data_IF_891189111051
#
_entry.id   IF_891189111051
#
_cell.length_a   1.000
_cell.length_b   1.000
_cell.length_c   1.000
_cell.angle_alpha   90.00
_cell.angle_beta   90.00
_cell.angle_gamma   90.00
#
_symmetry.space_group_name_H-M   'P 1'
#
loop_
_entity.id
_entity.type
_entity.pdbx_description
1 polymer ?
#
# COMPACT_ATOMS: atom_id res chain seq x y z
N UNK A 1 -11.73 5.05 16.97
CA UNK A 1 -11.44 5.95 16.53
C UNK A 1 -10.29 6.59 15.27
N UNK A 2 -10.85 7.39 14.43
CA UNK A 2 -9.65 7.62 13.11
C UNK A 2 -8.84 8.68 14.11
N UNK A 3 -7.71 8.57 13.96
CA UNK A 3 -6.61 9.62 13.96
C UNK A 3 -6.11 10.01 12.93
N UNK A 4 -6.15 11.61 12.88
CA UNK A 4 -5.51 12.18 11.52
C UNK A 4 -4.18 13.06 12.19
N UNK A 5 -2.94 13.34 11.78
CA UNK A 5 -2.11 14.06 12.26
C UNK A 5 -1.38 14.71 11.23
N UNK A 6 -1.65 16.41 11.98
CA UNK A 6 -1.55 17.22 11.26
C UNK A 6 -0.08 17.23 10.45
N UNK A 7 -0.04 17.70 8.89
CA UNK A 7 0.82 18.46 8.11
C UNK A 7 0.38 19.48 7.92
N UNK A 8 1.20 20.48 8.34
CA UNK A 8 1.00 22.07 7.91
C UNK A 8 1.57 22.49 7.03
N UNK A 9 0.94 22.18 5.81
CA UNK A 9 1.89 22.78 4.61
C UNK A 9 1.13 24.37 4.01
N UNK A 10 2.11 25.20 4.60
CA UNK A 10 2.14 26.63 3.90
C UNK A 10 3.41 27.25 2.94
N UNK A 11 3.08 27.45 2.04
CA UNK A 11 4.03 28.23 1.18
C UNK A 11 4.61 29.38 2.05
N UNK A 12 6.09 29.00 2.31
CA UNK A 12 6.92 29.93 3.34
C UNK A 12 7.58 30.27 1.91
N UNK A 13 6.84 31.83 1.75
CA UNK A 13 7.77 32.79 1.07
C UNK A 13 9.20 33.19 1.74
N UNK A 14 10.19 32.27 1.63
CA UNK A 14 11.39 32.93 1.82
C UNK A 14 11.50 34.24 0.82
N UNK A 15 12.03 35.39 1.12
CA UNK A 15 12.16 36.31 0.39
C UNK A 15 13.20 36.40 -0.88
N UNK A 16 14.07 35.18 -0.92
CA UNK A 16 15.29 35.00 -2.00
C UNK A 16 14.75 33.76 -2.83
N UNK A 17 13.42 33.02 -2.75
CA UNK A 17 13.00 32.12 -3.87
C UNK A 17 11.80 31.64 -3.49
N UNK A 18 10.78 32.16 -4.70
CA UNK A 18 9.36 31.96 -4.81
C UNK A 18 9.74 30.05 -5.44
N UNK A 19 8.81 29.17 -4.64
CA UNK A 19 8.39 27.93 -5.37
C UNK A 19 8.78 26.78 -4.50
N UNK A 20 9.70 26.62 -3.45
CA UNK A 20 9.88 25.72 -2.96
C UNK A 20 8.51 25.04 -1.70
N UNK A 21 8.30 23.88 -1.96
CA UNK A 21 7.79 23.30 -1.20
C UNK A 21 8.65 23.00 -0.14
N UNK A 22 8.17 22.93 1.19
CA UNK A 22 8.86 22.13 2.50
C UNK A 22 7.95 21.35 3.45
N UNK A 23 8.28 20.59 4.07
CA UNK A 23 7.41 19.98 4.93
C UNK A 23 8.08 19.55 6.50
N UNK A 24 7.41 19.60 7.58
CA UNK A 24 7.84 20.09 8.92
C UNK A 24 7.41 19.01 9.59
N UNK A 25 8.24 17.76 10.70
CA UNK A 25 7.90 16.97 11.69
C UNK A 25 6.90 17.34 12.51
N UNK A 26 5.83 16.68 12.50
CA UNK A 26 4.70 17.44 13.59
C UNK A 26 5.46 16.88 15.04
N UNK A 27 5.20 18.14 15.92
CA UNK A 27 5.91 17.85 17.14
C UNK A 27 4.88 17.50 18.12
N UNK A 28 3.50 17.52 17.69
CA UNK A 28 2.55 17.27 18.69
C UNK A 28 1.41 16.06 18.19
N UNK A 29 2.14 14.36 18.38
CA UNK A 29 1.57 13.25 17.79
C UNK A 29 1.01 12.41 18.73
N UNK A 30 0.22 11.64 18.40
CA UNK A 30 -0.38 10.41 19.11
C UNK A 30 0.52 9.70 19.31
N UNK A 31 1.49 9.00 18.74
CA UNK A 31 2.79 8.03 18.71
C UNK A 31 2.70 7.48 19.88
N UNK A 32 2.94 7.68 20.90
CA UNK A 32 3.16 7.44 22.29
C UNK A 32 1.98 6.59 22.59
N UNK A 33 0.81 7.04 22.30
CA UNK A 33 -0.44 5.87 22.31
C UNK A 33 -0.56 4.90 21.08
N UNK A 34 -0.12 5.03 19.89
CA UNK A 34 -0.25 3.87 19.55
C UNK A 34 0.44 3.25 19.52
N UNK A 35 1.68 3.31 20.03
CA UNK A 35 3.15 2.30 20.72
C UNK A 35 2.44 0.97 21.48
N UNK A 36 1.60 1.98 22.16
CA UNK A 36 0.51 0.71 23.64
C UNK A 36 -0.06 -0.61 22.41
N UNK A 37 -0.32 0.04 21.67
CA UNK A 37 -1.14 -1.02 20.79
C UNK A 37 -0.33 -1.76 19.79
N UNK A 38 1.11 -1.54 20.10
CA UNK A 38 2.04 -2.41 18.93
C UNK A 38 2.28 -1.23 17.63
N UNK A 39 2.04 0.18 17.53
CA UNK A 39 2.32 0.45 16.12
C UNK A 39 3.09 1.72 16.30
N UNK A 40 4.13 1.98 15.66
CA UNK A 40 4.91 3.11 15.38
C UNK A 40 4.94 3.72 14.29
N UNK A 41 4.30 5.02 14.35
CA UNK A 41 4.51 5.88 13.76
C UNK A 41 5.59 6.75 13.37
N UNK A 42 6.14 6.56 12.33
CA UNK A 42 7.22 7.19 11.98
C UNK A 42 7.48 8.64 11.65
N UNK A 43 8.44 9.69 12.09
CA UNK A 43 8.76 10.62 11.52
C UNK A 43 9.61 10.76 10.19
N UNK A 44 9.18 9.79 9.28
CA UNK A 44 9.43 10.21 8.05
C UNK A 44 8.65 10.77 7.04
N UNK A 45 8.84 10.46 5.71
CA UNK A 45 7.83 10.96 4.54
C UNK A 45 8.32 9.97 3.48
N UNK A 46 7.42 9.37 3.44
CA UNK A 46 7.47 8.19 2.09
C UNK A 46 7.37 9.07 0.85
N UNK A 47 8.23 8.51 -0.11
CA UNK A 47 7.94 8.85 -1.57
C UNK A 47 8.11 7.52 -2.50
N UNK A 48 7.18 6.98 -3.40
CA UNK A 48 7.07 6.46 -4.37
C UNK A 48 7.57 6.32 -5.99
N UNK A 49 8.67 5.96 -6.37
CA UNK A 49 9.01 6.16 -7.56
C UNK A 49 8.32 5.46 -8.60
N UNK A 50 7.22 4.71 -8.24
CA UNK A 50 6.35 3.61 -9.46
C UNK A 50 5.30 4.09 -8.86
N UNK A 51 4.11 3.84 -8.05
CA UNK A 51 3.01 3.95 -7.67
C UNK A 51 2.69 5.75 -6.94
N UNK A 52 2.36 6.50 -7.62
CA UNK A 52 2.25 7.77 -7.65
C UNK A 52 1.22 8.93 -8.31
N UNK A 53 1.16 9.43 -7.63
CA UNK A 53 -0.08 10.68 -8.36
C UNK A 53 0.66 11.68 -9.22
N UNK A 54 -0.15 12.38 -10.29
CA UNK A 54 0.25 13.55 -10.98
C UNK A 54 -0.48 14.25 -10.16
N UNK A 55 0.34 16.02 -10.02
CA UNK A 55 -0.22 17.15 -10.20
C UNK A 55 0.02 17.82 -10.99
N UNK A 56 -0.85 18.70 -11.51
CA UNK A 56 -0.54 19.72 -12.49
C UNK A 56 -0.32 21.03 -12.22
N UNK A 57 1.20 21.38 -12.92
CA UNK A 57 1.92 22.74 -12.54
C UNK A 57 1.46 23.14 -13.85
N UNK A 58 0.86 24.47 -13.40
CA UNK A 58 0.42 25.80 -14.56
C UNK A 58 1.99 26.64 -15.01
N UNK A 59 2.44 26.53 -15.98
CA UNK A 59 3.58 26.90 -16.69
C UNK A 59 2.74 28.17 -17.67
N UNK A 60 2.39 28.81 -17.35
CA UNK A 60 1.31 30.29 -18.27
C UNK A 60 0.11 29.90 -18.45
N UNK A 61 0.30 29.81 -20.06
CA UNK A 61 -0.99 28.97 -20.69
C UNK A 61 -1.25 27.24 -20.82
N UNK A 62 -0.46 26.55 -20.40
CA UNK A 62 -0.50 25.29 -20.39
C UNK A 62 -0.20 24.85 -18.82
N UNK A 63 -1.10 23.57 -19.54
CA UNK A 63 -0.90 22.94 -17.50
C UNK A 63 -0.19 21.66 -18.02
N UNK A 64 0.20 21.35 -17.35
CA UNK A 64 2.11 19.76 -17.66
C UNK A 64 1.29 18.93 -16.16
N UNK A 65 0.80 18.33 -16.45
CA UNK A 65 0.92 16.74 -15.61
C UNK A 65 2.37 16.20 -15.21
N UNK A 66 2.77 16.48 -13.91
CA UNK A 66 4.15 15.72 -13.83
C UNK A 66 3.40 14.41 -12.71
N UNK A 67 4.33 13.40 -12.70
CA UNK A 67 4.52 12.43 -11.55
C UNK A 67 4.88 13.11 -10.16
N UNK A 68 4.22 12.92 -8.89
CA UNK A 68 4.87 13.57 -8.04
C UNK A 68 4.62 12.35 -6.90
N UNK A 69 6.21 12.37 -6.60
CA UNK A 69 6.14 10.50 -5.69
C UNK A 69 6.34 10.99 -4.40
N UNK A 70 5.89 11.99 -3.92
CA UNK A 70 5.33 12.36 -2.41
C UNK A 70 4.23 12.04 -2.43
N UNK A 71 3.08 11.91 -3.52
CA UNK A 71 1.58 11.38 -3.50
C UNK A 71 1.59 10.29 -3.78
N UNK A 72 1.86 9.14 -3.21
CA UNK A 72 1.66 7.94 -3.40
C UNK A 72 0.17 7.53 -3.87
N UNK A 73 0.09 6.72 -4.63
CA UNK A 73 -1.23 5.82 -5.25
C UNK A 73 -1.10 4.51 -4.94
N UNK A 74 -2.09 4.03 -4.09
CA UNK A 74 -1.72 2.58 -3.55
C UNK A 74 -3.23 2.12 -3.85
N UNK A 75 -3.11 0.75 -3.60
CA UNK A 75 -4.64 0.42 -3.64
C UNK A 75 -4.63 -0.95 -2.29
N UNK A 76 -5.55 -0.72 -1.30
CA UNK A 76 -5.82 -1.24 -0.25
C UNK A 76 -5.56 -2.76 -0.35
N UNK A 77 -4.83 -2.89 1.01
CA UNK A 77 -4.85 -4.82 0.43
C UNK A 77 -5.76 -5.56 1.57
N UNK A 78 -6.35 -5.00 1.88
CA UNK A 78 -8.00 -5.71 2.93
C UNK A 78 -9.33 -5.21 2.44
N UNK A 79 -9.61 -5.88 1.30
CA UNK A 79 -10.83 -5.97 0.77
C UNK A 79 -12.23 -6.22 1.44
N UNK A 80 -11.86 -6.21 2.93
CA UNK A 80 -12.91 -6.68 3.72
C UNK A 80 -13.35 -5.33 4.47
N UNK A 81 -12.66 -5.02 4.54
CA UNK A 81 -12.50 -3.74 5.38
C UNK A 81 -12.84 -2.66 4.76
N UNK A 82 -11.63 -2.23 3.14
CA UNK A 82 -11.46 -1.52 1.76
C UNK A 82 -12.70 -1.73 1.33
N UNK A 83 -13.60 -2.41 1.24
CA UNK A 83 -14.15 -2.85 0.00
C UNK A 83 -13.62 -3.00 -1.68
N UNK A 84 -14.75 -2.73 -2.73
CA UNK A 84 -14.34 -2.56 -4.57
C UNK A 84 -13.43 -1.24 -4.55
N UNK A 85 -12.30 -0.75 -3.62
CA UNK A 85 -12.12 0.52 -3.50
C UNK A 85 -10.96 0.69 -4.56
N UNK A 86 -10.44 1.03 -5.68
CA UNK A 86 -9.59 0.92 -7.01
C UNK A 86 -8.54 0.53 -6.63
N UNK A 87 -8.03 2.13 -5.59
CA UNK A 87 -6.81 3.22 -5.48
C UNK A 87 -7.14 4.04 -4.49
N UNK A 88 -6.41 4.31 -3.64
CA UNK A 88 -6.40 5.70 -3.00
C UNK A 88 -4.59 6.12 -3.04
N UNK A 89 -4.71 7.97 -2.66
CA UNK A 89 -3.70 8.84 -2.82
C UNK A 89 -3.64 9.07 -1.27
N UNK A 90 -2.45 9.03 -0.53
CA UNK A 90 -1.72 9.81 0.07
C UNK A 90 -1.09 11.04 -0.31
N UNK A 91 -1.60 11.98 0.58
CA UNK A 91 -0.68 13.62 0.18
C UNK A 91 0.32 13.39 1.49
N UNK A 92 1.71 13.23 1.31
CA UNK A 92 2.82 13.12 2.34
C UNK A 92 2.55 12.46 3.41
N UNK A 93 2.36 10.68 2.81
CA UNK A 93 2.56 10.45 4.31
C UNK A 93 3.64 9.90 4.90
N UNK A 94 3.24 9.86 6.45
CA UNK A 94 4.88 9.28 7.33
C UNK A 94 4.60 7.50 7.12
N UNK A 95 5.48 6.84 7.17
CA UNK A 95 5.28 5.12 7.23
C UNK A 95 4.69 4.78 8.71
N UNK A 96 4.52 3.73 8.51
CA UNK A 96 4.19 2.87 9.93
C UNK A 96 4.46 1.71 10.11
N UNK A 97 5.30 1.32 11.28
CA UNK A 97 5.94 0.30 11.62
C UNK A 97 4.78 -0.53 12.71
N UNK A 98 5.05 -1.80 12.77
CA UNK A 98 4.24 -3.04 13.38
C UNK A 98 5.61 -3.57 14.42
N UNK A 99 5.07 -3.24 15.77
CA UNK A 99 6.01 -3.87 16.49
C UNK A 99 6.64 -5.32 16.58
N UNK A 100 7.84 -5.39 16.93
CA UNK A 100 8.00 -7.15 17.00
C UNK A 100 8.90 -7.32 17.95
N UNK A 101 8.70 -7.80 18.91
CA UNK A 101 7.33 -9.11 18.39
C UNK A 101 6.15 -8.18 18.72
N UNK A 102 4.61 -8.72 18.09
CA UNK A 102 3.65 -8.50 17.98
C UNK A 102 2.85 -8.39 19.57
N UNK A 103 2.23 -7.17 20.02
CA UNK A 103 1.50 -7.33 21.14
C UNK A 103 0.26 -8.50 21.26
N UNK A 104 0.38 -8.86 22.48
CA UNK A 104 -0.54 -10.06 22.84
C UNK A 104 -1.84 -9.74 22.47
N UNK A 105 -2.78 -10.18 21.95
CA UNK A 105 -4.27 -9.97 21.32
C UNK A 105 -4.41 -9.25 20.55
N UNK A 106 -3.86 -8.56 19.85
CA UNK A 106 -3.99 -7.29 18.61
C UNK A 106 -3.83 -8.47 17.53
N UNK A 107 -4.42 -8.06 16.48
CA UNK A 107 -4.34 -8.29 15.40
C UNK A 107 -3.87 -7.24 14.59
N UNK A 108 -3.11 -6.89 13.84
CA UNK A 108 -2.81 -5.96 13.24
C UNK A 108 -2.82 -6.42 11.59
N UNK A 109 -3.57 -5.91 10.93
CA UNK A 109 -3.89 -5.75 9.44
C UNK A 109 -3.37 -5.17 8.70
N UNK A 110 -2.14 -5.06 7.58
CA UNK A 110 -1.94 -3.74 6.69
C UNK A 110 -2.89 -3.41 5.70
N UNK A 111 -3.29 -2.18 5.99
CA UNK A 111 -4.20 -1.55 5.06
C UNK A 111 -3.47 -0.88 3.38
N UNK A 112 -2.48 -0.02 3.94
CA UNK A 112 -2.16 0.42 3.20
C UNK A 112 -0.67 0.65 2.69
N UNK A 113 -0.27 0.02 1.37
CA UNK A 113 0.97 -0.04 1.33
C UNK A 113 1.94 0.55 -0.06
N UNK A 114 3.16 1.46 0.55
CA UNK A 114 3.75 1.69 -0.90
C UNK A 114 4.70 0.43 -1.89
N UNK A 115 5.01 1.06 -2.72
CA UNK A 115 5.48 -0.16 -3.77
C UNK A 115 7.03 -0.60 -3.08
N UNK A 116 7.90 -1.69 -3.78
CA UNK A 116 8.56 -2.03 -3.30
C UNK A 116 10.10 -1.10 -3.71
N UNK A 117 9.73 0.17 -4.52
CA UNK A 117 10.60 1.06 -4.77
C UNK A 117 10.03 2.24 -3.71
N UNK A 118 9.75 2.06 -2.65
CA UNK A 118 9.52 3.62 -2.17
C UNK A 118 10.80 3.55 -1.18
N UNK A 119 10.44 5.24 -0.64
CA UNK A 119 11.77 5.01 -0.17
C UNK A 119 10.86 6.42 1.33
N UNK A 120 11.59 6.05 2.66
CA UNK A 120 11.01 6.91 3.46
C UNK A 120 12.22 7.77 4.09
N UNK A 121 12.16 9.12 4.20
CA UNK A 121 13.62 10.35 4.14
C UNK A 121 12.96 10.70 5.96
N UNK A 122 13.61 10.82 6.80
CA UNK A 122 14.02 11.63 8.05
C UNK A 122 14.54 12.92 7.93
N UNK A 123 15.38 13.43 7.18
CA UNK A 123 16.08 14.69 6.80
C UNK A 123 15.91 14.90 5.30
N UNK A 124 15.91 16.36 5.38
CA UNK A 124 15.45 17.69 4.19
C UNK A 124 14.48 17.30 3.21
N UNK A 125 13.32 17.78 3.71
CA UNK A 125 11.50 17.81 3.39
C UNK A 125 11.80 19.05 1.78
N UNK A 126 12.56 18.85 1.30
CA UNK A 126 12.09 19.85 -0.22
C UNK A 126 11.18 18.68 -0.93
N UNK A 127 10.02 19.19 -1.18
CA UNK A 127 9.08 17.89 -1.68
C UNK A 127 8.38 19.28 -3.13
N UNK A 128 9.30 19.86 -3.79
CA UNK A 128 9.38 20.83 -4.83
C UNK A 128 8.87 19.79 -5.79
N UNK A 129 8.00 19.90 -6.47
CA UNK A 129 7.32 19.09 -7.52
C UNK A 129 8.65 18.98 -8.73
N UNK A 130 9.09 18.15 -9.54
CA UNK A 130 10.03 17.81 -10.78
C UNK A 130 11.55 18.27 -9.94
N UNK A 131 12.17 18.13 -8.73
CA UNK A 131 13.20 17.63 -8.36
C UNK A 131 13.55 16.41 -9.00
N UNK A 132 14.59 15.67 -9.34
CA UNK A 132 14.68 14.55 -9.54
C UNK A 132 15.88 14.25 -8.04
N UNK A 133 15.52 13.60 -6.79
CA UNK A 133 15.70 13.04 -6.07
C UNK A 133 16.97 11.44 -6.15
N UNK A 134 17.97 11.59 -6.03
CA UNK A 134 18.79 10.62 -6.10
C UNK A 134 19.06 9.61 -4.98
N UNK A 135 18.30 8.30 -4.76
CA UNK A 135 18.34 7.49 -3.71
C UNK A 135 19.00 6.57 -3.85
N UNK A 136 19.84 6.07 -2.53
CA UNK A 136 20.15 4.95 -2.88
C UNK A 136 19.52 3.62 -2.95
N UNK A 137 19.26 2.79 -3.95
CA UNK A 137 18.87 1.58 -3.51
C UNK A 137 18.69 0.86 -2.62
N UNK A 138 19.50 1.23 -1.26
CA UNK A 138 19.38 0.26 -0.05
C UNK A 138 18.91 0.60 0.71
N UNK A 139 17.86 2.26 0.47
CA UNK A 139 17.04 3.08 1.72
C UNK A 139 15.24 2.67 0.62
N UNK A 140 15.43 1.98 -0.33
CA UNK A 140 14.25 1.33 -0.61
C UNK A 140 13.71 0.42 -0.37
N UNK A 141 12.27 0.39 0.14
CA UNK A 141 11.63 -0.94 0.27
C UNK A 141 10.30 -0.38 0.35
N UNK A 142 9.59 -1.57 0.69
CA UNK A 142 7.54 -1.68 0.88
C UNK A 142 7.26 -0.87 1.93
N UNK A 143 6.92 0.31 1.79
CA UNK A 143 6.46 0.52 3.35
C UNK A 143 5.06 0.68 3.93
N UNK A 144 4.36 0.89 4.57
CA UNK A 144 3.16 0.24 5.33
C UNK A 144 2.75 1.89 5.69
N UNK A 145 2.10 2.25 5.24
CA UNK A 145 1.30 4.00 5.15
C UNK A 145 -0.19 3.83 6.31
N UNK A 146 -0.67 2.73 6.41
CA UNK A 146 -1.94 2.46 6.81
C UNK A 146 -2.47 0.80 8.03
N UNK A 147 -2.57 1.15 8.91
CA UNK A 147 -2.67 -0.29 9.09
C UNK A 147 -4.43 -0.44 10.20
N UNK A 148 -5.27 -1.65 10.27
CA UNK A 148 -5.97 -1.73 10.46
C UNK A 148 -5.87 -2.99 12.03
N UNK A 149 -6.55 -2.35 13.36
CA UNK A 149 -6.25 -2.80 14.47
C UNK A 149 -7.60 -3.47 15.19
N UNK A 150 -7.11 -4.83 15.13
CA UNK A 150 -8.53 -5.52 16.38
C UNK A 150 -7.88 -5.94 17.51
N UNK A 151 -8.84 -5.90 18.81
CA UNK A 151 -8.36 -6.24 19.95
C UNK A 151 -9.17 -6.33 20.77
N UNK A 152 -8.98 -6.96 22.20
CA UNK A 152 -10.01 -7.32 23.16
C UNK A 152 -10.41 -5.88 23.86
N UNK A 153 -11.57 -5.18 24.03
CA UNK A 153 -11.45 -4.19 24.87
C UNK A 153 -11.46 -4.39 26.45
N UNK A 154 -10.73 -3.65 26.94
CA UNK A 154 -10.03 -3.38 28.17
C UNK A 154 -11.01 -3.57 29.08
N UNK A 155 -12.41 -3.10 28.66
CA UNK A 155 -13.02 -3.31 29.78
C UNK A 155 -14.09 -4.23 29.86
N UNK A 156 -13.47 -4.61 31.74
CA UNK A 156 -13.92 -6.52 31.84
C UNK A 156 -15.71 -6.40 32.71
N UNK A 157 -15.79 -5.38 32.82
CA UNK A 157 -17.08 -5.15 33.95
C UNK A 157 -18.27 -4.91 33.05
N UNK A 158 -18.54 -5.48 31.78
CA UNK A 158 -19.35 -5.38 31.12
C UNK A 158 -20.16 -6.61 31.46
N UNK A 159 -21.22 -7.30 32.26
CA UNK A 159 -22.08 -8.01 32.20
C UNK A 159 -22.90 -8.68 31.00
N UNK A 160 -21.99 -9.04 29.75
CA UNK A 160 -22.85 -8.64 28.61
C UNK A 160 -21.90 -9.09 27.43
N UNK A 161 -20.74 -9.86 27.37
CA UNK A 161 -19.85 -10.03 26.04
C UNK A 161 -18.38 -9.27 25.82
N UNK A 162 -18.33 -10.04 25.41
CA UNK A 162 -16.01 -9.23 25.30
C UNK A 162 -16.25 -8.74 24.03
N UNK A 163 -16.14 -7.62 24.00
CA UNK A 163 -16.59 -6.51 23.01
C UNK A 163 -14.94 -6.52 22.46
N UNK A 164 -14.81 -6.23 20.96
CA UNK A 164 -13.62 -6.21 20.78
C UNK A 164 -13.66 -4.06 19.86
N UNK A 165 -12.38 -3.80 19.88
CA UNK A 165 -12.59 -2.57 19.52
C UNK A 165 -11.42 -2.50 18.09
N UNK A 166 -12.33 -1.41 17.91
CA UNK A 166 -11.13 -1.66 16.37
C UNK A 166 -10.92 -0.47 16.03
N UNK A 167 -9.26 0.36 15.51
CA UNK A 167 -8.94 1.50 15.27
C UNK A 167 -8.27 1.08 13.91
N UNK A 168 -8.17 2.42 13.47
CA UNK A 168 -7.57 2.35 12.21
C UNK A 168 -6.48 3.12 12.11
N UNK A 169 -5.06 3.43 11.55
CA UNK A 169 -4.16 4.49 11.75
C UNK A 169 -3.80 4.74 10.64
N UNK A 170 -3.70 6.14 10.08
CA UNK A 170 -3.17 5.98 8.99
C UNK A 170 -2.31 7.54 8.73
N UNK A 171 -1.05 7.24 8.23
CA UNK A 171 0.11 8.03 8.31
C UNK A 171 0.12 9.25 7.30
N UNK A 172 -1.10 10.07 6.77
CA UNK A 172 -1.08 11.33 6.64
C UNK A 172 -2.73 11.63 7.09
N UNK A 173 -2.70 13.16 7.76
CA UNK A 173 -3.57 13.85 8.05
C UNK A 173 -5.14 14.08 6.95
N UNK A 174 -4.22 14.26 5.77
CA UNK A 174 -5.19 15.30 4.49
C UNK A 174 -5.36 14.74 3.58
N UNK A 175 -5.37 13.37 3.93
CA UNK A 175 -6.36 12.58 2.62
C UNK A 175 -7.15 12.51 2.42
N UNK A 176 -8.59 12.89 3.40
CA UNK A 176 -9.76 13.40 3.35
C UNK A 176 -9.91 14.58 3.82
N UNK A 177 -8.63 15.13 3.40
CA UNK A 177 -9.21 16.98 2.83
C UNK A 177 -9.46 17.48 1.60
N UNK A 178 -10.61 18.43 1.14
CA UNK A 178 -10.92 19.11 0.35
C UNK A 178 -10.58 19.12 -1.18
N UNK A 179 -9.28 19.52 -0.94
CA UNK A 179 -8.42 19.29 -1.93
C UNK A 179 -7.63 17.89 -2.85
N UNK A 180 -7.45 17.29 -1.65
CA UNK A 180 -7.20 15.23 -2.14
C UNK A 180 -8.33 15.00 -2.64
N UNK A 181 -9.47 14.97 -2.19
CA UNK A 181 -11.21 14.48 -2.24
C UNK A 181 -11.15 14.53 -3.86
N UNK A 182 -11.14 16.36 -3.80
CA UNK A 182 -11.32 16.68 -4.95
C UNK A 182 -10.98 16.20 -6.48
N UNK A 183 -9.65 15.63 -6.00
CA UNK A 183 -9.23 14.76 -7.33
C UNK A 183 -9.26 13.71 -7.35
N UNK A 184 -9.62 13.04 -5.91
CA UNK A 184 -9.46 11.27 -5.81
C UNK A 184 -10.64 10.86 -5.20
N UNK A 185 -11.61 10.91 -5.52
CA UNK A 185 -13.00 10.52 -4.59
C UNK A 185 -12.97 8.92 -4.31
N UNK A 186 -12.09 8.37 -4.89
CA UNK A 186 -12.02 6.94 -4.70
C UNK A 186 -11.62 7.09 -2.37
N UNK A 187 -10.75 8.16 -2.20
CA UNK A 187 -10.11 8.53 -1.19
C UNK A 187 -11.15 8.59 0.15
N UNK A 188 -12.55 9.32 -0.45
CA UNK A 188 -13.67 9.38 0.67
C UNK A 188 -14.47 7.78 0.63
N UNK A 189 -14.44 7.24 -0.70
CA UNK A 189 -15.58 5.70 -0.67
C UNK A 189 -14.54 4.80 0.61
N UNK A 190 -13.16 5.55 0.51
CA UNK A 190 -12.40 4.53 1.55
C UNK A 190 -12.83 4.10 3.21
N UNK A 191 -12.83 5.79 3.48
CA UNK A 191 -13.20 6.66 4.26
C UNK A 191 -14.50 6.33 4.83
N UNK A 192 -15.59 6.46 4.21
CA UNK A 192 -16.76 5.52 4.08
C UNK A 192 -16.60 4.43 5.09
N UNK A 193 -16.36 3.21 4.04
CA UNK A 193 -15.83 2.13 4.36
C UNK A 193 -15.17 1.68 5.96
N UNK A 194 -14.46 2.51 5.86
CA UNK A 194 -13.32 2.52 7.36
C UNK A 194 -14.64 3.12 8.34
N UNK A 195 -15.28 3.87 8.36
CA UNK A 195 -16.14 4.30 9.15
C UNK A 195 -17.29 3.09 9.67
N UNK A 196 -17.63 2.38 8.32
CA UNK A 196 -18.77 1.26 8.57
C UNK A 196 -18.11 0.13 9.38
N UNK A 197 -16.84 -0.13 8.78
CA UNK A 197 -15.97 -1.08 9.45
C UNK A 197 -15.88 -1.10 11.23
N UNK A 198 -15.71 0.68 11.17
CA UNK A 198 -15.05 0.99 12.65
C UNK A 198 -16.77 1.14 13.52
N UNK A 199 -17.43 1.01 13.20
CA UNK A 199 -19.47 1.29 13.73
C UNK A 199 -20.02 -0.40 14.19
N UNK A 200 -19.27 -1.09 13.02
CA UNK A 200 -19.54 -2.18 13.31
C UNK A 200 -20.15 -3.60 14.54
N UNK A 201 -20.86 -4.25 14.61
CA UNK A 201 -21.03 -4.91 16.27
C UNK A 201 -20.64 -6.03 15.83
N UNK A 202 -19.72 -6.73 16.96
CA UNK A 202 -18.99 -7.78 17.04
C UNK A 202 -19.61 -8.88 16.81
N UNK A 203 -21.18 -8.79 16.97
CA UNK A 203 -21.74 -10.47 16.69
C UNK A 203 -21.19 -11.73 15.57
N UNK A 204 -20.34 -11.04 14.75
CA UNK A 204 -19.65 -12.02 13.13
C UNK A 204 -18.09 -11.80 13.32
N UNK A 205 -17.52 -11.18 14.11
CA UNK A 205 -15.95 -10.83 14.15
C UNK A 205 -14.86 -12.50 14.49
N UNK A 206 -15.53 -13.29 15.58
CA UNK A 206 -15.10 -14.57 15.56
C UNK A 206 -14.22 -15.59 15.03
N UNK A 207 -14.78 -15.39 13.52
CA UNK A 207 -15.08 -16.82 13.00
C UNK A 207 -13.78 -16.14 11.52
N UNK A 208 -13.49 -14.78 11.69
CA UNK A 208 -12.73 -14.30 10.40
C UNK A 208 -10.70 -14.70 10.45
N UNK A 209 -10.47 -14.76 11.48
CA UNK A 209 -8.90 -15.03 11.97
C UNK A 209 -8.67 -15.96 11.16
N UNK A 210 -8.39 -15.59 10.11
CA UNK A 210 -7.35 -16.31 8.72
C UNK A 210 -7.64 -15.48 7.06
N UNK A 211 -7.39 -14.37 7.28
CA UNK A 211 -7.21 -14.18 5.51
C UNK A 211 -5.37 -13.86 5.44
N UNK A 212 -5.14 -15.48 4.50
CA UNK A 212 -4.05 -15.02 4.06
C UNK A 212 -4.03 -13.79 2.41
N UNK A 213 -3.10 -12.72 3.47
CA UNK A 213 -2.93 -11.85 2.02
C UNK A 213 -2.50 -12.43 0.91
N UNK A 214 -3.03 -12.35 -0.33
CA UNK A 214 -2.69 -12.50 -1.30
C UNK A 214 -1.32 -12.08 -1.58
N UNK A 215 -0.11 -12.66 -2.15
CA UNK A 215 1.09 -11.97 -2.39
C UNK A 215 0.87 -11.68 -4.05
N UNK A 216 0.67 -10.77 -4.03
CA UNK A 216 0.99 -10.46 -5.59
C UNK A 216 2.36 -10.49 -6.31
N UNK A 217 2.43 -10.61 -7.26
CA UNK A 217 4.22 -11.62 -7.96
C UNK A 217 4.30 -9.80 -8.50
N UNK A 218 4.62 -8.89 -7.45
CA UNK A 218 5.67 -7.91 -7.65
C UNK A 218 6.91 -8.14 -8.02
N UNK A 219 7.35 -7.88 -9.51
CA UNK A 219 8.43 -7.93 -10.43
C UNK A 219 9.35 -6.69 -10.50
N UNK A 220 10.02 -6.08 -10.12
CA UNK A 220 11.68 -5.17 -9.86
C UNK A 220 11.62 -4.59 -11.31
N UNK A 221 11.52 -6.01 -12.64
CA UNK A 221 11.81 -5.51 -13.92
C UNK A 221 10.65 -5.76 -14.91
N UNK A 222 10.59 -5.29 -15.88
CA UNK A 222 9.70 -5.47 -17.04
C UNK A 222 10.15 -6.46 -17.90
N UNK A 223 11.48 -7.12 -17.59
CA UNK A 223 11.60 -8.03 -18.80
C UNK A 223 11.81 -9.46 -17.86
N UNK A 224 12.07 -9.50 -16.67
CA UNK A 224 11.85 -10.62 -15.77
C UNK A 224 9.83 -11.18 -16.04
N UNK A 225 9.25 -9.98 -15.78
CA UNK A 225 7.98 -9.98 -15.77
C UNK A 225 7.73 -10.41 -17.44
N UNK A 226 8.09 -10.23 -18.40
CA UNK A 226 7.67 -10.56 -19.84
C UNK A 226 8.23 -12.32 -19.78
N UNK A 227 9.46 -12.50 -19.55
CA UNK A 227 9.96 -13.51 -19.71
C UNK A 227 9.18 -14.93 -18.69
N UNK A 228 8.64 -14.29 -17.46
CA UNK A 228 7.37 -15.87 -17.01
C UNK A 228 6.21 -15.85 -17.57
N UNK A 229 5.83 -14.45 -17.93
CA UNK A 229 4.59 -14.23 -18.75
C UNK A 229 4.45 -14.93 -19.85
N UNK A 230 5.16 -14.61 -21.04
CA UNK A 230 5.47 -15.16 -22.39
C UNK A 230 5.93 -16.99 -22.21
N UNK A 231 6.55 -17.57 -21.22
CA UNK A 231 7.37 -18.65 -20.85
C UNK A 231 5.96 -19.55 -20.22
N UNK A 232 4.63 -18.72 -19.75
CA UNK A 232 4.08 -19.38 -18.68
C UNK A 232 3.35 -20.20 -20.47
N UNK A 233 2.65 -18.50 -20.81
CA UNK A 233 1.92 -18.96 -21.89
C UNK A 233 2.06 -19.58 -23.43
N UNK A 234 3.34 -19.26 -23.64
CA UNK A 234 4.02 -20.66 -24.42
C UNK A 234 4.31 -21.91 -24.23
N UNK A 235 4.85 -22.03 -22.89
CA UNK A 235 5.25 -22.81 -22.25
C UNK A 235 4.18 -24.59 -22.41
N UNK A 236 3.24 -23.72 -21.84
CA UNK A 236 2.27 -25.47 -21.86
C UNK A 236 1.98 -25.91 -23.05
N UNK A 237 1.40 -24.79 -24.14
CA UNK A 237 1.21 -25.63 -25.43
C UNK A 237 2.65 -26.21 -25.72
N UNK A 238 3.45 -25.80 -25.59
CA UNK A 238 4.75 -26.81 -26.56
C UNK A 238 4.94 -27.70 -25.79
N UNK A 239 4.87 -28.06 -24.50
CA UNK A 239 4.94 -29.01 -23.77
C UNK A 239 3.74 -30.26 -23.91
N UNK A 240 2.48 -29.61 -24.50
CA UNK A 240 1.64 -31.02 -24.90
C UNK A 240 2.30 -31.36 -26.61
N UNK A 241 2.40 -30.13 -26.96
CA UNK A 241 3.02 -30.35 -28.36
C UNK A 241 4.43 -31.98 -28.67
N UNK A 242 5.21 -31.74 -27.65
CA UNK A 242 6.30 -32.31 -27.40
C UNK A 242 5.63 -33.87 -27.05
N UNK A 243 5.42 -33.33 -25.85
CA UNK A 243 4.35 -35.20 -25.65
C UNK A 243 3.75 -35.71 -25.84
N UNK A 244 2.63 -34.72 -26.72
CA UNK A 244 2.13 -35.51 -28.08
C UNK A 244 3.06 -36.29 -29.65
N UNK A 245 3.94 -35.57 -29.56
CA UNK A 245 5.11 -36.11 -30.34
C UNK A 245 5.52 -37.22 -29.97
N UNK A 246 6.11 -37.11 -28.60
CA UNK A 246 6.86 -38.05 -28.66
C UNK A 246 6.33 -39.23 -28.04
N UNK A 247 4.88 -39.51 -28.31
CA UNK A 247 3.86 -40.31 -27.35
C UNK A 247 3.69 -40.90 -29.15
N UNK A 248 3.18 -39.83 -30.70
CA UNK A 248 2.94 -40.65 -31.59
C UNK A 248 4.29 -41.37 -32.48
N UNK A 249 5.55 -40.79 -31.92
CA UNK A 249 6.84 -41.01 -32.73
C UNK A 249 6.71 -43.08 -31.98
N UNK A 250 6.75 -42.91 -30.40
CA UNK A 250 6.60 -44.21 -30.19
C UNK A 250 6.25 -45.28 -30.34
N UNK A 251 4.61 -44.91 -30.27
CA UNK A 251 3.56 -45.31 -31.05
C UNK A 251 4.25 -46.07 -32.57
N UNK A 252 4.41 -45.02 -33.32
CA UNK A 252 4.95 -45.70 -34.88
C UNK A 252 6.21 -46.91 -34.48
N UNK A 253 7.20 -46.30 -33.74
CA UNK A 253 8.43 -47.52 -33.24
C UNK A 253 7.92 -49.14 -33.28
N UNK A 254 7.17 -49.05 -32.74
CA UNK A 254 5.70 -50.29 -31.89
C UNK A 254 5.33 -50.84 -33.36
N UNK A 255 4.69 -50.10 -33.95
CA UNK A 255 3.93 -50.44 -35.59
C UNK A 255 4.73 -50.85 -36.47
N UNK A 256 6.22 -50.30 -36.35
CA UNK A 256 7.33 -50.84 -37.27
C UNK A 256 8.19 -52.36 -37.34
N UNK A 257 7.88 -53.04 -35.86
CA UNK A 257 8.29 -54.18 -35.46
C UNK A 257 7.58 -55.40 -35.46
N UNK A 258 7.66 -56.26 -36.17
CA UNK A 258 7.21 -57.77 -36.94
C UNK A 258 6.42 -57.50 -38.22
N UNK A 259 6.94 -57.96 -39.53
CA UNK A 259 7.45 -59.49 -39.53
C UNK A 259 9.16 -59.69 -40.21
N UNK A 260 9.56 -60.13 -39.61
CA UNK A 260 10.56 -60.99 -40.76
C UNK A 260 10.68 -62.64 -40.37
N UNK A 261 10.23 -63.33 -41.70
CA UNK A 261 10.45 -64.71 -41.45
C UNK A 261 11.95 -65.32 -40.98
#
# INVERSE_FOLDING_TARGET
MLALIDSVLGPITLPESPGRFVVFPNEHGLNAFFESYGVELRNDLVSDGRLNESIAINQGSFVLPIPYRYWPRTKPLEARISGDVGSVVLGWPGSVDLSWPPVSGIEALPLLQASESAVAEEAYFDVTPGEELQFAEASQGSRLMAVALTGPTHDTDSEGGSGAYRMVVVGDSDWLADFLLSRVPENLVLGLNLVDWLAQEDALASIRSKALSPRELIFSSSSHRNMVQYGSILGIPVIFVVVGGLRYARRRRMVAQVYTK
#
